data_IF_067275351705
#
_entry.id   IF_067275351705
#
_cell.length_a   1.000
_cell.length_b   1.000
_cell.length_c   1.000
_cell.angle_alpha   90.00
_cell.angle_beta   90.00
_cell.angle_gamma   90.00
#
_symmetry.space_group_name_H-M   'P 1'
#
loop_
_entity.id
_entity.type
_entity.pdbx_description
1 polymer ?
#
# COMPACT_ATOMS: atom_id res chain seq x y z
N UNK A 1 7.70 16.18 2.74
CA UNK A 1 9.15 15.41 2.85
C UNK A 1 8.76 14.12 2.30
N UNK A 2 10.02 13.39 2.06
CA UNK A 2 10.58 12.24 1.63
C UNK A 2 11.90 11.57 2.52
N UNK A 3 11.45 10.15 2.83
CA UNK A 3 12.63 9.53 3.40
C UNK A 3 12.90 8.34 2.25
N UNK A 4 13.71 7.49 2.92
CA UNK A 4 14.24 5.92 1.80
C UNK A 4 14.47 5.17 2.98
N UNK A 5 13.62 5.01 4.09
CA UNK A 5 13.17 4.60 5.23
C UNK A 5 11.81 4.07 5.66
N UNK A 6 11.29 2.79 5.59
CA UNK A 6 9.86 2.66 6.37
C UNK A 6 9.39 3.63 7.06
N UNK A 7 8.20 4.41 7.05
CA UNK A 7 7.59 4.79 8.60
C UNK A 7 7.13 3.66 9.56
N UNK A 8 6.33 3.15 9.07
CA UNK A 8 5.63 1.82 9.22
C UNK A 8 6.56 0.81 9.13
N UNK A 9 6.84 -0.21 10.53
CA UNK A 9 6.93 -1.39 10.46
C UNK A 9 6.56 -2.34 9.49
N UNK A 10 7.13 -3.18 7.88
CA UNK A 10 5.98 -3.82 7.64
C UNK A 10 5.47 -5.25 8.26
N UNK A 11 5.92 -5.70 9.56
CA UNK A 11 5.19 -6.47 10.40
C UNK A 11 4.06 -6.08 10.96
N UNK A 12 3.59 -4.59 11.23
CA UNK A 12 2.92 -3.52 12.05
C UNK A 12 1.50 -4.04 10.64
N UNK A 13 2.48 -3.89 9.77
CA UNK A 13 1.00 -3.84 8.46
C UNK A 13 0.97 -4.93 8.07
N UNK A 14 1.45 -6.09 8.45
CA UNK A 14 1.11 -7.73 8.42
C UNK A 14 0.01 -8.01 9.04
N UNK A 15 0.18 -7.54 10.35
CA UNK A 15 -0.71 -7.81 12.20
C UNK A 15 -1.98 -7.00 11.46
N UNK A 16 -1.97 -5.73 11.02
CA UNK A 16 -3.12 -5.35 10.91
C UNK A 16 -3.89 -5.40 10.05
N UNK A 17 -3.52 -6.48 9.22
CA UNK A 17 -4.85 -7.06 8.03
C UNK A 17 -5.41 -7.98 8.26
N UNK A 18 -4.14 -9.19 9.60
CA UNK A 18 -4.62 -10.48 10.08
C UNK A 18 -5.40 -10.02 11.32
N UNK A 19 -5.62 -8.31 11.51
CA UNK A 19 -6.83 -8.07 12.87
C UNK A 19 -7.59 -7.65 11.98
N UNK A 20 -8.01 -7.83 10.91
CA UNK A 20 -9.50 -6.73 10.04
C UNK A 20 -8.83 -5.61 10.29
N UNK A 21 -7.93 -4.92 10.41
CA UNK A 21 -8.22 -3.53 10.63
C UNK A 21 -7.31 -2.75 9.52
N UNK A 22 -8.06 -3.16 8.23
CA UNK A 22 -7.96 -2.51 7.33
C UNK A 22 -9.37 -1.90 6.57
N UNK A 23 -8.69 -0.63 5.47
CA UNK A 23 -9.45 -0.33 4.43
C UNK A 23 -8.90 0.05 2.99
N UNK A 24 -9.22 -0.87 1.81
CA UNK A 24 -9.04 -0.83 0.75
C UNK A 24 -10.03 0.27 0.15
N UNK A 25 -8.92 1.31 -0.56
CA UNK A 25 -9.75 2.62 -1.12
C UNK A 25 -10.55 2.08 -2.17
N UNK A 26 -11.97 3.03 -2.78
CA UNK A 26 -12.90 2.79 -3.61
C UNK A 26 -12.32 2.58 -4.57
N UNK A 27 -11.36 3.64 -5.00
CA UNK A 27 -10.54 3.59 -6.15
C UNK A 27 -9.54 2.76 -6.13
N UNK A 28 -8.86 2.55 -5.34
CA UNK A 28 -7.55 1.11 -5.27
C UNK A 28 -9.14 0.05 -6.16
N UNK A 29 -9.77 -0.68 -5.49
CA UNK A 29 -10.72 -1.63 -5.58
C UNK A 29 -11.17 -1.19 -7.28
N UNK A 30 -11.44 -0.18 -7.76
CA UNK A 30 -11.86 -0.18 -8.95
C UNK A 30 -10.41 -0.07 -9.72
N UNK A 31 -9.23 0.71 -9.83
CA UNK A 31 -8.22 0.22 -10.07
C UNK A 31 -7.98 -1.26 -10.47
N UNK A 32 -7.63 -2.22 -9.44
CA UNK A 32 -7.49 -3.34 -9.44
C UNK A 32 -8.63 -3.79 -10.27
N UNK A 33 -9.38 -4.24 -10.05
CA UNK A 33 -10.43 -4.48 -10.73
C UNK A 33 -10.27 -4.39 -12.50
N UNK A 34 -10.25 -2.97 -12.88
CA UNK A 34 -10.29 -2.63 -14.26
C UNK A 34 -9.23 -3.13 -14.91
N UNK A 35 -7.87 -2.82 -14.47
CA UNK A 35 -6.48 -2.96 -14.73
C UNK A 35 -5.80 -4.05 -14.60
N UNK A 36 -5.95 -5.31 -13.37
CA UNK A 36 -5.63 -6.44 -13.29
C UNK A 36 -6.61 -7.80 -13.39
N UNK A 37 -7.77 -7.21 -13.39
CA UNK A 37 -9.05 -8.22 -12.89
C UNK A 37 -8.95 -8.70 -11.19
N UNK A 38 -8.41 -8.13 -10.70
CA UNK A 38 -8.28 -8.10 -9.51
C UNK A 38 -9.47 -7.76 -7.97
N UNK A 39 -9.49 -8.67 -7.71
CA UNK A 39 -10.44 -8.46 -6.19
C UNK A 39 -9.78 -7.99 -5.20
N UNK A 40 -10.79 -7.57 -4.04
CA UNK A 40 -10.26 -7.06 -2.76
C UNK A 40 -9.14 -8.41 -1.85
N UNK A 41 -9.14 -9.39 -2.01
CA UNK A 41 -8.46 -10.64 -1.34
C UNK A 41 -7.08 -10.22 -2.09
N UNK A 42 -7.24 -10.42 -3.76
CA UNK A 42 -5.83 -10.29 -4.33
C UNK A 42 -4.86 -9.00 -4.07
N UNK A 43 -5.73 -8.04 -3.88
CA UNK A 43 -4.74 -6.50 -3.07
C UNK A 43 -4.04 -7.15 -1.49
N UNK A 44 -5.02 -7.53 -0.88
CA UNK A 44 -4.52 -7.86 0.19
C UNK A 44 -3.21 -9.07 0.72
N UNK A 45 -4.00 -10.01 -0.42
CA UNK A 45 -2.30 -10.90 -0.98
C UNK A 45 -1.47 -10.28 -1.04
N UNK A 46 -1.37 -9.31 -1.90
CA UNK A 46 0.04 -8.68 -2.41
C UNK A 46 0.41 -7.43 -1.34
N UNK A 47 -0.46 -7.35 -0.39
CA UNK A 47 0.28 -6.31 0.79
C UNK A 47 0.76 -7.35 1.94
N UNK A 48 0.38 -8.47 2.12
CA UNK A 48 0.92 -9.64 2.73
C UNK A 48 2.03 -10.18 2.48
N UNK A 49 2.30 -10.07 1.13
CA UNK A 49 3.26 -10.69 0.48
C UNK A 49 4.51 -9.29 0.29
N UNK A 50 4.35 -8.33 0.83
CA UNK A 50 5.25 -7.00 0.45
C UNK A 50 6.91 -7.98 1.20
N UNK A 51 8.03 -7.35 0.76
CA UNK A 51 8.90 -7.51 1.67
C UNK A 51 9.81 -6.28 1.13
N UNK A 52 10.47 -6.05 2.34
CA UNK A 52 11.48 -4.78 2.45
C UNK A 52 12.00 -4.50 1.40
N UNK A 53 12.30 -5.13 0.61
CA UNK A 53 13.19 -5.18 -1.00
C UNK A 53 12.00 -4.47 -1.93
N UNK A 54 10.92 -4.19 -1.75
CA UNK A 54 9.57 -3.50 -2.24
C UNK A 54 9.74 -2.41 -2.03
N UNK A 55 10.14 -1.58 -1.02
CA UNK A 55 9.75 -0.11 -0.60
C UNK A 55 10.79 0.69 -1.17
N UNK A 56 10.09 1.49 -1.72
CA UNK A 56 10.35 2.88 -2.85
C UNK A 56 10.54 3.90 -1.97
N UNK A 57 9.94 4.28 -1.24
CA UNK A 57 9.87 5.84 -0.27
C UNK A 57 8.86 5.40 0.85
N UNK A 58 8.92 6.60 1.49
CA UNK A 58 7.89 6.85 2.56
C UNK A 58 8.11 8.61 2.48
N UNK A 59 6.87 9.14 1.83
CA UNK A 59 6.27 9.99 1.71
C UNK A 59 5.21 11.31 2.75
N UNK A 60 5.18 12.32 3.13
CA UNK A 60 3.98 12.78 3.90
C UNK A 60 2.99 13.25 3.26
N UNK A 61 1.84 13.40 3.60
CA UNK A 61 0.94 13.80 2.68
C UNK A 61 0.54 15.35 1.95
N UNK A 62 0.45 15.90 1.60
CA UNK A 62 0.80 17.30 0.51
C UNK A 62 -0.16 18.44 1.98
N UNK A 63 -0.99 17.42 2.15
CA UNK A 63 -2.40 18.70 3.53
C UNK A 63 -1.98 18.60 4.64
N UNK A 64 -1.28 17.40 4.96
CA UNK A 64 -0.42 17.19 6.05
C UNK A 64 0.68 16.62 6.67
N UNK A 65 1.99 17.45 7.01
CA UNK A 65 3.13 16.89 7.18
C UNK A 65 3.65 15.50 8.21
N UNK A 66 2.42 15.26 9.25
CA UNK A 66 2.22 14.23 10.55
C UNK A 66 1.86 12.88 9.60
N UNK A 67 1.56 13.06 8.18
CA UNK A 67 0.92 11.94 7.69
C UNK A 67 1.21 11.44 6.82
N UNK A 68 2.32 9.88 7.17
CA UNK A 68 3.37 9.79 5.91
C UNK A 68 2.75 8.05 5.68
N UNK A 69 2.84 8.16 4.87
CA UNK A 69 2.83 7.15 3.43
C UNK A 69 4.49 6.51 2.88
N UNK A 70 3.68 5.35 3.83
CA UNK A 70 4.65 4.07 2.90
C UNK A 70 4.50 3.61 1.60
N UNK A 71 5.60 3.59 0.62
CA UNK A 71 4.98 3.72 -0.61
C UNK A 71 5.98 2.05 -1.40
N UNK A 72 4.93 1.10 -2.09
CA UNK A 72 5.76 0.00 -2.12
C UNK A 72 6.01 -0.18 -3.72
N UNK A 73 6.92 -0.89 -4.50
CA UNK A 73 6.87 -1.46 -5.82
C UNK A 73 7.14 -2.62 -5.91
N UNK A 74 5.77 -3.24 -6.05
CA UNK A 74 6.26 -5.39 -6.66
C UNK A 74 5.91 -5.22 -7.86
N UNK A 75 6.21 -6.77 -8.80
CA UNK A 75 5.98 -7.19 -9.11
C UNK A 75 4.72 -8.32 -9.02
N UNK A 76 4.01 -8.79 -9.83
CA UNK A 76 2.83 -9.42 -9.30
C UNK A 76 1.71 -9.76 -10.29
N UNK A 77 1.65 -11.10 -10.85
CA UNK A 77 1.14 -11.75 -12.20
C UNK A 77 2.05 -10.54 -13.54
N UNK A 78 3.32 -10.45 -13.24
CA UNK A 78 3.38 -9.34 -14.39
C UNK A 78 2.72 -8.56 -14.81
N UNK A 79 2.82 -7.89 -13.79
CA UNK A 79 1.66 -6.32 -13.44
C UNK A 79 3.00 -5.54 -12.43
N UNK A 80 3.48 -4.53 -13.16
CA UNK A 80 4.53 -3.51 -11.75
C UNK A 80 3.08 -3.04 -11.28
N UNK A 81 3.26 -2.84 -10.10
CA UNK A 81 2.24 -2.56 -9.14
C UNK A 81 2.56 -1.86 -8.16
N UNK A 82 2.36 -0.21 -8.12
CA UNK A 82 2.22 0.56 -6.87
C UNK A 82 1.48 0.81 -5.82
N UNK A 83 1.88 0.15 -4.92
CA UNK A 83 1.08 -0.01 -3.64
C UNK A 83 1.12 1.51 -2.23
N UNK A 84 0.38 2.14 -1.96
CA UNK A 84 0.61 3.17 -1.13
C UNK A 84 -0.13 2.82 0.22
N UNK A 85 0.20 2.74 1.25
CA UNK A 85 -0.52 2.45 2.49
C UNK A 85 0.14 3.26 3.77
N UNK A 86 -0.81 3.91 4.69
CA UNK A 86 -0.66 4.66 5.33
C UNK A 86 -2.11 3.91 7.11
N UNK A 87 -1.12 4.34 7.89
CA UNK A 87 -2.03 3.97 8.94
C UNK A 87 -2.84 5.30 9.66
N UNK A 88 -4.10 5.05 9.74
CA UNK A 88 -4.90 6.25 10.39
C UNK A 88 -4.61 6.57 11.76
N UNK A 89 -5.12 7.59 12.59
CA UNK A 89 -4.96 7.50 14.09
C UNK A 89 -5.87 6.76 14.98
N UNK A 90 -6.91 6.31 14.28
CA UNK A 90 -7.54 5.05 14.67
C UNK A 90 -6.80 3.19 14.24
N UNK A 91 -5.53 3.60 14.13
CA UNK A 91 -4.92 2.29 13.88
C UNK A 91 -5.81 1.13 12.79
N UNK A 92 -6.00 2.13 11.71
CA UNK A 92 -6.57 1.30 10.46
C UNK A 92 -5.55 1.58 9.47
N UNK A 93 -4.79 0.29 8.91
CA UNK A 93 -4.37 0.18 7.94
C UNK A 93 -5.86 0.84 6.42
N UNK A 94 -4.85 1.94 6.01
CA UNK A 94 -5.80 2.21 4.71
C UNK A 94 -4.72 1.86 3.62
N UNK A 95 -5.30 1.45 2.29
CA UNK A 95 -4.24 1.19 1.24
C UNK A 95 -4.95 1.75 0.37
N UNK A 96 -3.95 1.77 -0.70
CA UNK A 96 -4.04 2.43 -2.11
C UNK A 96 -3.44 1.38 -3.46
N UNK A 97 -3.66 1.14 -4.14
CA UNK A 97 -3.16 0.35 -5.35
C UNK A 97 -3.40 0.91 -6.41
N UNK A 98 -2.82 0.31 -7.23
CA UNK A 98 -3.11 0.97 -8.96
C UNK A 98 -1.41 0.30 -9.52
N UNK A 99 -1.37 0.62 -10.87
CA UNK A 99 -0.23 0.30 -11.85
C UNK A 99 0.93 1.26 -11.78
N UNK A 100 2.08 0.55 -11.34
CA UNK A 100 2.98 1.76 -11.52
C UNK A 100 3.12 1.81 -13.46
N UNK A 101 3.22 3.15 -13.51
CA UNK A 101 3.47 4.01 -14.66
C UNK A 101 4.44 4.56 -14.60
N UNK A 102 5.64 4.15 -13.75
CA UNK A 102 6.85 4.64 -13.93
C UNK A 102 7.46 4.19 -15.13
N UNK A 103 7.92 4.92 -15.91
CA UNK A 103 9.06 4.87 -17.07
C UNK A 103 10.07 4.54 -16.91
#
# INVERSE_FOLDING_TARGET
MEKRICHYPLKKIKELIMEGKYSVTRKAQKTALEHFGYGEEDIINDVLNLQNADFFKSMTSHNNHLLWHDVYKKVSNNFKIYIKIQISNSNTLVISFKGDESI
#
